data_IF_667449190389
#
_entry.id   IF_667449190389
#
_cell.length_a   1.000
_cell.length_b   1.000
_cell.length_c   1.000
_cell.angle_alpha   90.00
_cell.angle_beta   90.00
_cell.angle_gamma   90.00
#
_symmetry.space_group_name_H-M   'P 1'
#
loop_
_entity.id
_entity.type
_entity.pdbx_description
1 polymer ?
#
# COMPACT_ATOMS: atom_id res chain seq x y z
N UNK A 1 22.52 19.30 -39.93
CA UNK A 1 21.54 19.46 -39.72
C UNK A 1 20.82 20.32 -40.00
N UNK A 2 19.83 19.97 -41.20
CA UNK A 2 19.66 20.89 -41.88
C UNK A 2 18.51 21.28 -41.21
N UNK A 3 18.12 22.43 -41.51
CA UNK A 3 17.03 23.44 -40.95
C UNK A 3 15.69 23.30 -41.28
N UNK A 4 15.13 22.18 -41.36
CA UNK A 4 13.62 21.44 -41.41
C UNK A 4 12.96 23.48 -41.83
N UNK A 5 12.13 23.16 -42.63
CA UNK A 5 11.33 24.22 -43.14
C UNK A 5 10.37 24.61 -41.73
N UNK A 6 10.98 26.23 -41.41
CA UNK A 6 9.85 26.03 -39.89
C UNK A 6 9.21 27.78 -40.61
N UNK A 7 7.80 27.52 -40.22
CA UNK A 7 6.94 28.98 -40.15
C UNK A 7 6.73 29.38 -38.54
N UNK A 8 6.75 30.68 -38.79
CA UNK A 8 6.91 31.69 -37.59
C UNK A 8 5.32 31.99 -37.18
N UNK A 9 4.88 31.38 -36.13
CA UNK A 9 3.38 31.80 -35.70
C UNK A 9 3.98 33.15 -34.23
N UNK A 10 3.48 34.26 -33.94
CA UNK A 10 3.10 35.12 -32.85
C UNK A 10 2.33 34.94 -32.81
N UNK A 11 2.22 34.89 -30.96
CA UNK A 11 0.99 34.50 -30.24
C UNK A 11 1.05 35.57 -29.04
N UNK A 12 0.36 36.17 -28.28
CA UNK A 12 0.33 36.69 -26.87
C UNK A 12 0.08 35.52 -25.43
N UNK A 13 0.89 35.72 -24.84
CA UNK A 13 0.86 34.73 -23.53
C UNK A 13 0.42 35.90 -22.62
N UNK A 14 -0.51 35.27 -21.53
CA UNK A 14 -0.77 35.77 -20.36
C UNK A 14 0.68 36.23 -19.37
N UNK A 15 1.16 37.16 -18.69
CA UNK A 15 2.33 37.25 -17.97
C UNK A 15 2.84 36.04 -17.00
N UNK A 16 2.00 35.46 -16.26
CA UNK A 16 2.14 34.44 -15.90
C UNK A 16 2.38 33.73 -16.16
N UNK A 17 1.96 33.07 -17.59
CA UNK A 17 2.01 31.71 -18.43
C UNK A 17 3.10 31.97 -19.17
N UNK A 18 4.09 33.07 -19.45
CA UNK A 18 4.97 33.59 -20.08
C UNK A 18 6.30 33.17 -18.58
N UNK A 19 5.79 33.68 -17.86
CA UNK A 19 6.96 33.37 -16.19
C UNK A 19 7.14 31.96 -16.81
N UNK A 20 5.99 31.00 -16.35
CA UNK A 20 5.68 29.81 -16.41
C UNK A 20 6.82 29.00 -17.31
N UNK A 21 6.51 29.55 -18.41
CA UNK A 21 7.01 28.85 -19.68
C UNK A 21 8.74 29.09 -19.34
N UNK A 22 9.09 30.20 -18.84
CA UNK A 22 10.51 30.75 -18.98
C UNK A 22 10.99 29.99 -17.87
N UNK A 23 10.57 29.63 -16.94
CA UNK A 23 10.87 29.15 -15.72
C UNK A 23 11.48 27.53 -15.99
N UNK A 24 10.03 26.65 -16.78
CA UNK A 24 10.51 25.22 -17.19
C UNK A 24 11.33 25.29 -18.05
N UNK A 25 11.56 26.06 -19.21
CA UNK A 25 12.61 25.86 -20.45
C UNK A 25 13.42 26.01 -19.62
N UNK A 26 14.41 27.38 -18.46
CA UNK A 26 15.40 27.12 -17.85
C UNK A 26 15.82 25.94 -17.23
N UNK A 27 15.03 25.46 -16.23
CA UNK A 27 14.87 24.48 -15.47
C UNK A 27 15.39 23.18 -16.15
N UNK A 28 14.34 22.60 -17.58
CA UNK A 28 14.83 22.10 -17.89
C UNK A 28 16.09 21.93 -19.39
N UNK A 29 16.72 23.58 -19.68
CA UNK A 29 17.68 23.62 -20.19
C UNK A 29 18.06 23.33 -21.61
N UNK A 30 16.23 23.75 -22.19
CA UNK A 30 15.87 23.91 -23.26
C UNK A 30 15.16 25.48 -23.67
N UNK A 31 15.21 25.37 -25.43
CA UNK A 31 14.62 26.38 -25.71
C UNK A 31 13.10 27.00 -25.12
N UNK A 32 12.28 27.76 -25.17
CA UNK A 32 11.01 27.99 -24.79
C UNK A 32 10.29 27.70 -26.35
N UNK A 33 10.44 28.17 -27.32
CA UNK A 33 10.03 27.46 -28.47
C UNK A 33 9.86 25.76 -28.50
N UNK A 34 11.69 25.07 -28.44
CA UNK A 34 10.85 23.49 -28.14
C UNK A 34 9.91 23.12 -27.01
N UNK A 35 9.77 24.07 -26.22
CA UNK A 35 8.61 23.70 -25.02
C UNK A 35 7.32 23.59 -25.76
N UNK A 36 6.77 24.74 -26.37
CA UNK A 36 5.78 25.31 -26.93
C UNK A 36 5.75 24.16 -28.18
N UNK A 37 6.76 23.77 -29.14
CA UNK A 37 6.63 22.84 -29.98
C UNK A 37 6.24 21.28 -29.39
N UNK A 38 6.97 20.98 -28.24
CA UNK A 38 6.47 19.59 -27.91
C UNK A 38 5.05 19.65 -27.13
N UNK A 39 4.95 20.74 -26.24
CA UNK A 39 3.15 20.73 -26.07
C UNK A 39 2.35 20.78 -26.81
N UNK A 40 2.62 21.62 -27.93
CA UNK A 40 1.38 21.75 -29.33
C UNK A 40 1.31 20.35 -29.36
N UNK A 41 2.86 19.49 -30.15
CA UNK A 41 2.68 18.04 -30.43
C UNK A 41 1.89 17.38 -29.90
N UNK A 42 2.14 17.41 -28.69
CA UNK A 42 1.20 16.41 -27.49
C UNK A 42 0.21 16.95 -27.68
N UNK A 43 -0.44 18.04 -27.49
CA UNK A 43 -1.91 18.34 -27.63
C UNK A 43 -2.55 17.77 -28.47
N UNK A 44 -2.24 17.90 -29.70
CA UNK A 44 -2.47 17.88 -30.92
C UNK A 44 -2.30 16.14 -31.33
N UNK A 45 -2.00 15.48 -30.51
CA UNK A 45 -1.50 13.79 -30.60
C UNK A 45 -3.03 13.29 -30.39
N UNK A 46 -3.53 12.42 -31.42
CA UNK A 46 -4.75 11.67 -31.23
C UNK A 46 -4.17 10.60 -29.94
N UNK A 47 -3.19 10.03 -29.67
CA UNK A 47 -2.41 8.82 -29.08
C UNK A 47 -2.44 9.68 -27.85
N UNK A 48 -2.48 10.85 -27.48
CA UNK A 48 -1.62 11.00 -26.06
C UNK A 48 -2.64 10.62 -24.77
N UNK A 49 -3.73 11.48 -24.70
CA UNK A 49 -4.82 11.28 -23.87
C UNK A 49 -4.97 9.39 -23.73
N UNK A 50 -5.11 8.58 -25.00
CA UNK A 50 -5.53 7.57 -25.01
C UNK A 50 -4.36 6.55 -24.10
N UNK A 51 -3.37 6.50 -24.72
CA UNK A 51 -2.28 5.61 -24.31
C UNK A 51 -2.11 6.01 -22.65
N UNK A 52 -2.10 7.68 -21.90
CA UNK A 52 -2.31 7.75 -20.68
C UNK A 52 -3.29 6.58 -20.24
N UNK A 53 -4.68 7.36 -20.49
CA UNK A 53 -5.53 6.57 -19.58
C UNK A 53 -5.70 4.91 -19.50
N UNK A 54 -5.24 4.25 -21.34
CA UNK A 54 -4.91 2.83 -20.50
C UNK A 54 -4.05 2.50 -20.57
N UNK A 55 -2.56 2.99 -19.83
CA UNK A 55 -1.83 3.04 -19.15
C UNK A 55 -2.36 2.96 -17.61
N UNK A 56 -3.22 3.79 -17.32
CA UNK A 56 -3.68 3.95 -15.81
C UNK A 56 -4.88 2.64 -15.66
N UNK A 57 -5.52 2.70 -16.85
CA UNK A 57 -6.48 1.35 -16.28
C UNK A 57 -5.82 -0.10 -16.14
N UNK A 58 -4.73 -0.11 -17.29
CA UNK A 58 -4.24 -1.56 -16.82
C UNK A 58 -3.31 -1.66 -15.16
N UNK A 59 -3.18 -0.30 -14.67
CA UNK A 59 -2.41 0.18 -13.66
C UNK A 59 -3.82 -0.48 -11.98
N UNK A 60 -5.01 -0.06 -12.62
CA UNK A 60 -5.68 -0.23 -11.66
C UNK A 60 -6.15 -1.99 -12.11
N UNK A 61 -6.56 -1.99 -13.08
CA UNK A 61 -6.86 -3.57 -13.21
C UNK A 61 -5.78 -4.49 -12.65
N UNK A 62 -5.04 -4.25 -12.31
CA UNK A 62 -3.33 -4.88 -11.55
C UNK A 62 -3.15 -4.74 -10.00
N UNK A 63 -3.91 -3.54 -9.54
CA UNK A 63 -4.54 -3.43 -8.41
C UNK A 63 -5.15 -3.80 -8.28
N UNK A 64 -6.41 -4.34 -8.51
CA UNK A 64 -7.61 -4.67 -8.32
C UNK A 64 -7.20 -6.35 -8.04
N UNK A 65 -6.87 -6.75 -8.99
CA UNK A 65 -5.95 -8.08 -8.82
C UNK A 65 -5.55 -8.31 -7.70
N UNK A 66 -4.29 -7.41 -7.47
CA UNK A 66 -3.90 -7.61 -5.90
C UNK A 66 -4.25 -7.49 -5.08
N UNK A 67 -5.35 -6.90 -4.87
CA UNK A 67 -6.27 -6.86 -4.11
C UNK A 67 -7.41 -7.71 -3.95
N UNK A 68 -8.29 -8.38 -4.78
CA UNK A 68 -8.24 -9.96 -4.94
C UNK A 68 -7.41 -10.97 -4.13
N UNK A 69 -6.69 -10.87 -4.86
CA UNK A 69 -5.51 -12.20 -4.16
C UNK A 69 -4.84 -12.05 -2.93
N UNK A 70 -4.97 -10.56 -2.15
CA UNK A 70 -4.93 -9.97 -0.68
C UNK A 70 -5.89 -10.84 0.14
N UNK A 71 -6.97 -10.50 -0.34
CA UNK A 71 -8.49 -10.95 0.18
C UNK A 71 -8.47 -12.66 0.79
N UNK A 72 -8.40 -13.00 -0.35
CA UNK A 72 -8.30 -14.48 -0.38
C UNK A 72 -7.32 -15.16 0.50
N UNK A 73 -5.79 -14.22 0.05
CA UNK A 73 -4.59 -14.73 1.64
C UNK A 73 -5.25 -14.21 3.01
N UNK A 74 -5.76 -13.00 2.50
CA UNK A 74 -6.77 -13.04 4.04
C UNK A 74 -7.91 -13.81 5.02
N UNK A 75 -8.78 -14.48 3.91
CA UNK A 75 -9.55 -15.64 3.94
C UNK A 75 -9.43 -16.83 4.67
N UNK A 76 -8.01 -17.16 3.63
CA UNK A 76 -7.26 -18.86 3.92
C UNK A 76 -6.46 -18.28 5.32
N UNK A 77 -5.96 -17.51 5.61
CA UNK A 77 -5.25 -17.30 7.12
C UNK A 77 -6.22 -16.92 8.04
N UNK A 78 -6.98 -16.53 8.30
CA UNK A 78 -7.80 -16.36 8.79
C UNK A 78 -8.50 -17.72 9.35
N UNK A 79 -9.09 -18.62 8.34
CA UNK A 79 -9.32 -19.95 8.29
C UNK A 79 -8.51 -21.01 8.74
N UNK A 80 -7.43 -20.85 8.05
CA UNK A 80 -6.29 -21.56 9.36
C UNK A 80 -6.03 -21.42 10.83
N UNK A 81 -6.20 -19.91 11.21
CA UNK A 81 -6.01 -19.38 12.45
C UNK A 81 -7.13 -20.00 13.22
N UNK A 82 -8.14 -19.96 12.59
CA UNK A 82 -9.43 -20.52 13.19
C UNK A 82 -9.28 -22.43 13.79
N UNK A 83 -9.41 -22.95 12.60
CA UNK A 83 -8.95 -23.97 12.49
C UNK A 83 -7.71 -24.95 13.82
N UNK A 84 -6.43 -23.38 14.04
CA UNK A 84 -5.47 -23.82 14.66
C UNK A 84 -5.83 -23.75 15.60
N UNK A 85 -6.29 -22.84 16.23
CA UNK A 85 -7.03 -22.34 17.24
C UNK A 85 -8.26 -23.44 18.00
N UNK A 86 -8.87 -24.19 17.59
CA UNK A 86 -9.97 -24.67 17.59
C UNK A 86 -9.10 -26.22 18.08
N UNK A 87 -8.00 -26.73 17.21
CA UNK A 87 -7.17 -27.85 17.50
C UNK A 87 -6.26 -27.65 18.40
N UNK A 88 -6.05 -26.63 18.74
CA UNK A 88 -5.09 -26.05 19.85
C UNK A 88 -5.81 -26.17 21.56
N UNK A 89 -7.05 -25.77 21.30
CA UNK A 89 -8.40 -25.81 22.15
C UNK A 89 -9.01 -27.09 22.97
N UNK A 90 -8.84 -27.75 21.83
CA UNK A 90 -8.92 -29.79 21.96
C UNK A 90 -7.94 -30.17 22.49
N UNK A 91 -7.14 -30.09 22.09
CA UNK A 91 -5.45 -30.51 22.76
C UNK A 91 -4.93 -30.30 23.69
N UNK A 92 -5.21 -28.77 24.04
CA UNK A 92 -4.96 -28.64 25.50
C UNK A 92 -5.40 -29.12 26.34
N UNK A 93 -4.43 -30.01 27.40
CA UNK A 93 -5.22 -31.04 28.23
C UNK A 93 -5.79 -29.88 28.95
N UNK A 94 -7.52 -30.58 29.12
CA UNK A 94 -8.17 -30.86 30.57
C UNK A 94 -7.62 -31.71 31.29
N UNK A 95 -7.37 -31.83 32.34
CA UNK A 95 -7.43 -32.81 33.47
C UNK A 95 -8.31 -33.96 33.32
N UNK A 96 -7.70 -35.32 33.47
CA UNK A 96 -8.25 -36.32 33.49
C UNK A 96 -8.93 -37.11 32.46
N UNK A 97 -9.02 -38.45 32.51
CA UNK A 97 -9.65 -39.71 31.59
C UNK A 97 -11.13 -39.41 32.14
N UNK A 98 -12.09 -38.53 31.50
CA UNK A 98 -13.57 -38.29 31.67
C UNK A 98 -13.92 -37.17 31.58
N UNK A 99 -13.45 -36.05 30.88
CA UNK A 99 -13.91 -34.75 30.76
C UNK A 99 -14.30 -34.79 29.38
N UNK A 100 -15.69 -35.47 29.10
CA UNK A 100 -16.04 -35.10 27.50
C UNK A 100 -17.09 -33.59 27.23
N UNK A 101 -18.21 -33.44 28.38
CA UNK A 101 -18.44 -32.31 28.25
C UNK A 101 -17.78 -30.78 28.83
N UNK A 102 -17.67 -30.68 29.86
CA UNK A 102 -16.62 -30.07 31.03
C UNK A 102 -15.39 -29.42 30.00
N UNK A 103 -14.67 -30.40 29.68
CA UNK A 103 -13.89 -30.04 28.79
C UNK A 103 -13.90 -28.85 27.74
N UNK A 104 -14.91 -29.40 26.83
CA UNK A 104 -15.69 -28.67 26.18
C UNK A 104 -16.30 -27.42 26.01
N UNK A 105 -17.00 -27.31 27.36
CA UNK A 105 -17.20 -26.20 27.43
C UNK A 105 -16.06 -24.88 28.26
N UNK A 106 -15.01 -25.27 28.83
CA UNK A 106 -14.22 -24.55 29.55
C UNK A 106 -13.35 -24.11 27.56
N UNK A 107 -12.85 -25.09 26.97
CA UNK A 107 -12.64 -24.64 25.74
C UNK A 107 -13.49 -23.69 24.75
N UNK A 108 -14.81 -23.67 24.67
CA UNK A 108 -15.44 -22.54 24.40
C UNK A 108 -15.31 -21.51 25.33
N UNK A 109 -15.60 -21.46 26.37
CA UNK A 109 -15.21 -20.12 27.29
C UNK A 109 -13.78 -19.52 26.96
N UNK A 110 -12.83 -20.22 26.90
CA UNK A 110 -11.84 -19.40 26.47
C UNK A 110 -11.29 -19.36 24.78
N UNK A 111 -11.97 -19.64 24.17
CA UNK A 111 -12.34 -19.23 22.82
C UNK A 111 -12.84 -17.84 22.94
N UNK A 112 -14.24 -18.01 23.80
CA UNK A 112 -15.28 -16.38 23.73
C UNK A 112 -14.31 -15.51 23.87
N UNK A 113 -14.04 -15.93 25.15
CA UNK A 113 -12.23 -14.78 25.72
C UNK A 113 -11.33 -14.09 24.87
N UNK A 114 -11.19 -14.78 24.27
CA UNK A 114 -10.36 -14.84 23.34
C UNK A 114 -10.76 -13.71 22.19
N UNK A 115 -11.83 -14.08 21.64
CA UNK A 115 -12.58 -13.29 20.43
C UNK A 115 -13.14 -11.51 21.02
N UNK A 116 -13.29 -11.64 22.84
CA UNK A 116 -13.43 -10.40 23.26
C UNK A 116 -12.14 -9.72 23.25
N UNK A 117 -11.49 -10.03 24.19
CA UNK A 117 -9.96 -9.50 23.92
C UNK A 117 -9.19 -8.91 22.63
N UNK A 118 -9.55 -10.21 21.89
CA UNK A 118 -9.47 -9.42 20.09
C UNK A 118 -10.05 -8.09 19.86
N UNK A 119 -11.24 -8.41 19.54
CA UNK A 119 -12.45 -7.24 19.09
C UNK A 119 -11.86 -5.81 20.36
N UNK A 120 -11.77 -5.54 21.64
CA UNK A 120 -11.47 -4.48 22.46
C UNK A 120 -10.47 -4.42 22.01
N UNK A 121 -9.03 -5.03 21.42
CA UNK A 121 -7.94 -4.42 20.94
C UNK A 121 -8.32 -3.88 19.57
N UNK A 122 -8.94 -4.46 18.72
CA UNK A 122 -9.22 -4.04 17.27
C UNK A 122 -9.82 -2.67 17.09
N UNK A 123 -10.76 -2.60 18.32
CA UNK A 123 -10.90 -1.02 18.77
C UNK A 123 -10.08 -0.14 18.85
N UNK A 124 -8.95 -0.22 19.82
CA UNK A 124 -8.18 0.57 20.11
C UNK A 124 -6.87 0.82 19.33
N UNK A 125 -6.72 0.55 18.03
CA UNK A 125 -6.19 0.62 17.11
C UNK A 125 -4.26 0.40 17.22
N UNK A 126 -4.42 -0.19 18.22
CA UNK A 126 -3.07 -0.86 18.86
C UNK A 126 -2.56 -1.96 18.59
N UNK A 127 -1.79 -2.21 17.48
CA UNK A 127 -1.52 -3.26 16.53
C UNK A 127 -0.38 -4.04 17.62
N UNK A 128 -0.49 -5.18 17.43
CA UNK A 128 0.09 -6.50 18.49
C UNK A 128 1.47 -6.21 17.87
N UNK A 129 2.07 -5.61 16.61
CA UNK A 129 3.23 -6.09 16.21
C UNK A 129 4.30 -4.76 16.54
N UNK A 130 2.72 -3.62 17.56
CA UNK A 130 4.03 -2.46 17.86
C UNK A 130 4.46 -2.72 19.12
N UNK A 131 3.74 -3.74 19.87
CA UNK A 131 4.13 -3.76 21.27
C UNK A 131 5.56 -5.50 21.06
N UNK A 132 5.50 -6.30 19.97
CA UNK A 132 6.66 -7.04 19.91
C UNK A 132 7.98 -6.41 19.49
N UNK A 133 7.71 -5.28 18.36
CA UNK A 133 9.07 -4.31 18.59
C UNK A 133 9.34 -3.66 19.49
N UNK A 134 8.79 -3.93 20.43
CA UNK A 134 8.90 -2.92 21.58
C UNK A 134 9.93 -3.72 22.95
N UNK A 135 9.33 -5.15 22.53
CA UNK A 135 10.08 -6.32 23.13
C UNK A 135 11.57 -7.07 22.60
N UNK A 136 11.94 -6.49 21.75
CA UNK A 136 13.17 -6.48 21.31
C UNK A 136 14.38 -5.52 21.69
N UNK A 137 15.20 -6.40 22.71
CA UNK A 137 15.76 -5.61 23.18
C UNK A 137 16.55 -4.11 23.30
N UNK A 138 16.73 -3.82 24.40
CA UNK A 138 18.03 -2.58 24.37
C UNK A 138 18.70 -3.48 24.61
N UNK A 139 19.59 -3.85 23.58
CA UNK A 139 21.00 -4.05 23.53
C UNK A 139 21.29 -2.77 24.11
N UNK A 140 21.60 -2.57 25.50
CA UNK A 140 22.70 -1.38 26.23
C UNK A 140 23.61 -1.72 25.91
N UNK A 141 24.72 -1.30 25.05
CA UNK A 141 26.26 -1.35 24.97
C UNK A 141 26.58 -1.04 26.38
N UNK A 142 26.76 -1.83 27.44
CA UNK A 142 27.89 -1.80 28.89
C UNK A 142 29.04 -2.44 27.95
N UNK A 143 29.83 -1.58 26.93
CA UNK A 143 31.00 -1.38 26.50
C UNK A 143 31.44 -0.24 27.27
N UNK A 144 32.75 -0.12 28.15
CA UNK A 144 34.10 0.78 28.29
C UNK A 144 33.54 1.56 29.83
N UNK A 145 34.61 0.85 31.09
CA UNK A 145 34.64 1.38 32.21
C UNK A 145 35.46 0.06 33.09
N UNK A 146 36.81 0.50 32.05
CA UNK A 146 38.31 -0.54 32.58
C UNK A 146 38.32 0.31 34.33
#
# INVERSE_FOLDING_TARGET
MSKGNRIKHTFRLPPALSRQLADFAGRKRVSQASVVEAAIASFLSPDGSERLEAAFSRRLDRISRQIDKLDYHVEVGNEAFALYLRRWLEVTPALGAGASAAARADAEKRFNHLVEALARRMETGKHLSDELIRLEPQHDEAENGQ
#
